data_IF_122166544199
#
_entry.id   IF_122166544199
#
_cell.length_a   1.000
_cell.length_b   1.000
_cell.length_c   1.000
_cell.angle_alpha   90.00
_cell.angle_beta   90.00
_cell.angle_gamma   90.00
#
_symmetry.space_group_name_H-M   'P 1'
#
loop_
_entity.id
_entity.type
_entity.pdbx_description
1 polymer ?
#
# COMPACT_ATOMS: atom_id res chain seq x y z
N UNK A 1 5.93 16.57 48.87
CA UNK A 1 6.31 16.29 47.84
C UNK A 1 5.61 14.96 47.25
N UNK A 2 4.97 14.60 46.44
CA UNK A 2 4.28 13.70 45.48
C UNK A 2 5.07 12.75 44.86
N UNK A 3 5.28 11.99 45.23
CA UNK A 3 6.55 11.02 44.61
C UNK A 3 5.94 10.82 42.90
N UNK A 4 6.78 11.56 42.09
CA UNK A 4 6.52 11.40 40.68
C UNK A 4 6.37 9.89 40.27
N UNK A 5 5.10 9.23 39.80
CA UNK A 5 5.29 7.91 39.40
C UNK A 5 6.47 7.84 38.26
N UNK A 6 6.89 6.97 38.70
CA UNK A 6 8.03 6.62 37.83
C UNK A 6 7.04 5.56 36.59
N UNK A 7 6.87 6.12 35.27
CA UNK A 7 6.61 5.05 34.12
C UNK A 7 7.96 3.89 33.70
N UNK A 8 6.83 3.08 33.75
CA UNK A 8 7.99 2.05 33.38
C UNK A 8 8.05 1.96 31.86
N UNK A 9 7.66 2.43 30.84
CA UNK A 9 7.45 2.56 29.28
C UNK A 9 8.71 3.30 29.10
N UNK A 10 9.58 3.07 28.61
CA UNK A 10 10.72 3.52 27.73
C UNK A 10 10.41 5.12 27.57
N UNK A 11 11.48 6.29 27.75
CA UNK A 11 11.19 7.91 27.41
C UNK A 11 10.40 7.63 25.92
N UNK A 12 11.20 7.33 24.55
CA UNK A 12 10.85 7.12 23.19
C UNK A 12 10.03 6.64 22.95
N UNK A 13 8.47 5.90 23.93
CA UNK A 13 7.67 5.09 23.95
C UNK A 13 5.98 6.31 24.71
N UNK A 14 6.99 6.89 25.42
CA UNK A 14 5.91 7.35 26.46
C UNK A 14 4.60 8.33 25.88
N UNK A 15 5.12 8.82 24.89
CA UNK A 15 4.17 10.49 23.77
C UNK A 15 3.65 9.70 22.54
N UNK A 16 3.81 8.34 22.38
CA UNK A 16 3.28 7.99 21.32
C UNK A 16 2.01 7.84 21.40
N UNK A 17 1.09 8.23 20.05
CA UNK A 17 -0.32 8.60 19.58
C UNK A 17 -1.04 6.83 20.26
N UNK A 18 -2.07 6.97 20.89
CA UNK A 18 -3.02 5.94 21.28
C UNK A 18 -4.24 5.57 20.36
N UNK A 19 -4.25 6.38 19.52
CA UNK A 19 -4.85 6.09 18.13
C UNK A 19 -4.26 6.79 16.71
N UNK A 20 -4.24 6.22 15.91
CA UNK A 20 -4.10 6.87 14.46
C UNK A 20 -5.36 8.19 14.13
N UNK A 21 -5.04 8.96 13.33
CA UNK A 21 -5.56 9.78 12.94
C UNK A 21 -7.06 9.87 12.25
N UNK A 22 -6.76 8.79 11.38
CA UNK A 22 -7.15 8.57 10.25
C UNK A 22 -8.86 7.47 10.96
N UNK A 23 -7.87 6.68 11.82
CA UNK A 23 -9.19 5.85 12.61
C UNK A 23 -10.36 6.65 12.97
N UNK A 24 -9.46 7.66 13.62
CA UNK A 24 -10.63 8.53 14.76
C UNK A 24 -11.18 9.29 13.50
N UNK A 25 -11.13 10.03 12.61
CA UNK A 25 -11.85 10.76 11.34
C UNK A 25 -12.53 9.44 11.39
N UNK A 26 -12.73 8.23 11.23
CA UNK A 26 -13.67 7.21 10.48
C UNK A 26 -14.52 7.03 11.33
N UNK A 27 -14.13 6.72 12.95
CA UNK A 27 -14.69 6.72 14.10
C UNK A 27 -15.48 7.90 14.04
N UNK A 28 -15.58 9.07 13.82
CA UNK A 28 -16.56 10.21 14.37
C UNK A 28 -17.74 10.22 12.92
N UNK A 29 -17.27 10.18 11.59
CA UNK A 29 -17.84 9.89 11.11
C UNK A 29 -19.03 8.51 10.85
N UNK A 30 -18.39 7.67 11.39
CA UNK A 30 -19.68 6.37 12.11
C UNK A 30 -20.57 6.69 12.82
N UNK A 31 -20.09 6.92 14.00
CA UNK A 31 -20.61 7.72 14.92
C UNK A 31 -21.82 8.83 15.00
N UNK A 32 -21.64 9.62 13.84
CA UNK A 32 -22.65 10.63 13.43
C UNK A 32 -23.41 10.10 12.71
N UNK A 33 -23.74 9.62 11.59
CA UNK A 33 -23.72 8.70 10.40
C UNK A 33 -24.89 7.90 11.60
N UNK A 34 -24.33 7.30 12.27
CA UNK A 34 -25.28 6.21 13.44
C UNK A 34 -26.25 7.23 14.32
N UNK A 35 -26.14 8.40 14.07
CA UNK A 35 -26.96 9.80 14.98
C UNK A 35 -28.20 9.83 14.08
N UNK A 36 -28.16 9.29 12.59
CA UNK A 36 -28.99 9.67 11.94
C UNK A 36 -28.83 11.04 10.88
N UNK A 37 -27.48 11.45 10.93
CA UNK A 37 -26.77 12.30 10.34
C UNK A 37 -26.22 12.11 8.76
N UNK A 38 -26.64 12.92 7.20
CA UNK A 38 -26.33 12.48 6.50
C UNK A 38 -24.57 12.66 6.51
N UNK A 39 -23.77 11.39 6.09
CA UNK A 39 -22.40 11.69 6.55
C UNK A 39 -21.73 10.90 5.21
N UNK A 40 -20.75 11.44 4.57
CA UNK A 40 -20.26 10.93 3.38
C UNK A 40 -18.67 10.52 3.98
N UNK A 41 -18.13 9.15 4.25
CA UNK A 41 -17.24 9.02 5.25
C UNK A 41 -16.23 8.17 3.50
N UNK A 42 -15.27 9.00 3.36
CA UNK A 42 -13.96 8.98 2.09
C UNK A 42 -12.97 9.09 2.88
N UNK A 43 -12.25 8.43 4.05
CA UNK A 43 -11.42 7.94 4.74
C UNK A 43 -11.03 6.88 4.40
N UNK A 44 -11.40 5.89 4.98
CA UNK A 44 -10.83 4.30 4.99
C UNK A 44 -10.83 4.08 3.31
N UNK A 45 -9.44 3.20 3.49
CA UNK A 45 -9.23 2.20 2.12
C UNK A 45 -9.87 0.79 2.29
N UNK A 46 -11.32 0.83 2.21
CA UNK A 46 -11.87 -0.61 1.78
C UNK A 46 -12.91 -0.25 1.31
N UNK A 47 -12.96 -1.51 -0.27
CA UNK A 47 -13.58 -0.86 -1.37
C UNK A 47 -15.33 -1.29 -0.30
N UNK A 48 -16.53 -0.55 -0.70
CA UNK A 48 -17.90 -0.53 -0.26
C UNK A 48 -18.65 -1.43 -1.68
N UNK A 49 -19.22 -1.57 -1.71
CA UNK A 49 -20.78 -1.94 -2.61
C UNK A 49 -21.74 -0.39 -3.02
N UNK A 50 -22.05 0.12 -3.54
CA UNK A 50 -23.58 1.30 -3.98
C UNK A 50 -24.21 0.97 -2.74
N UNK A 51 -24.47 0.05 -2.05
CA UNK A 51 -25.30 -0.65 -0.77
C UNK A 51 -24.31 0.16 0.76
N UNK A 52 -23.13 0.66 0.35
CA UNK A 52 -22.39 1.33 1.26
C UNK A 52 -21.86 0.31 2.22
N UNK A 53 -21.93 -0.99 1.83
CA UNK A 53 -21.58 -2.14 2.86
C UNK A 53 -19.96 -2.68 2.16
N UNK A 54 -19.10 -3.07 2.85
CA UNK A 54 -17.68 -3.75 2.80
C UNK A 54 -18.32 -4.33 1.31
N UNK A 55 -17.41 -4.45 0.43
CA UNK A 55 -17.81 -5.66 -0.64
C UNK A 55 -16.66 -7.14 -0.51
N UNK A 56 -17.66 -8.00 -0.34
CA UNK A 56 -16.93 -9.41 -0.44
C UNK A 56 -16.97 -10.15 -1.52
N UNK A 57 -15.78 -10.74 -1.88
CA UNK A 57 -16.31 -11.48 -2.80
C UNK A 57 -16.29 -13.04 -2.50
N UNK A 58 -17.98 -13.50 -3.00
CA UNK A 58 -18.47 -14.82 -2.71
C UNK A 58 -17.57 -16.05 -2.77
N UNK A 59 -16.78 -16.02 -4.16
CA UNK A 59 -15.77 -17.31 -3.80
C UNK A 59 -14.96 -17.39 -2.83
N UNK A 60 -14.33 -16.13 -2.38
CA UNK A 60 -13.54 -16.27 -1.19
C UNK A 60 -14.30 -16.76 -0.18
N UNK A 61 -15.01 -16.44 0.54
CA UNK A 61 -16.36 -17.14 1.66
C UNK A 61 -16.59 -18.31 1.99
N UNK A 62 -17.03 -18.79 0.29
CA UNK A 62 -17.15 -20.22 0.08
C UNK A 62 -15.88 -21.47 0.41
N UNK A 63 -14.85 -20.66 -0.22
CA UNK A 63 -13.53 -21.01 0.38
C UNK A 63 -12.93 -21.52 1.54
N UNK A 64 -13.14 -20.60 2.50
CA UNK A 64 -12.90 -20.22 3.75
C UNK A 64 -13.32 -21.45 4.24
N UNK A 65 -15.24 -21.79 4.22
CA UNK A 65 -16.34 -22.36 4.61
C UNK A 65 -16.02 -24.06 4.07
N UNK A 66 -15.02 -23.82 3.26
CA UNK A 66 -15.00 -25.28 3.04
C UNK A 66 -12.97 -26.03 3.29
N UNK A 67 -12.34 -24.83 3.74
CA UNK A 67 -11.25 -25.26 4.44
C UNK A 67 -10.87 -26.41 5.56
N UNK A 68 -10.21 -27.19 5.73
CA UNK A 68 -10.09 -28.48 6.79
C UNK A 68 -9.87 -27.57 7.98
N UNK A 69 -10.83 -27.62 9.09
CA UNK A 69 -10.62 -26.50 10.43
C UNK A 69 -8.73 -27.37 10.95
N UNK A 70 -9.17 -28.71 10.96
CA UNK A 70 -8.30 -29.29 11.75
C UNK A 70 -6.98 -29.51 11.29
N UNK A 71 -7.03 -29.28 9.98
CA UNK A 71 -5.16 -29.24 9.63
C UNK A 71 -5.01 -27.39 9.57
N UNK A 72 -5.74 -26.97 8.94
CA UNK A 72 -5.58 -25.47 9.49
C UNK A 72 -5.46 -24.64 10.81
N UNK A 73 -5.80 -25.52 11.96
CA UNK A 73 -5.12 -25.29 12.92
C UNK A 73 -3.96 -25.70 13.82
N UNK A 74 -3.38 -26.05 12.87
CA UNK A 74 -1.83 -26.41 13.25
C UNK A 74 -0.71 -25.10 12.95
N UNK A 75 0.37 -25.23 13.16
CA UNK A 75 0.95 -23.95 12.73
C UNK A 75 1.57 -24.08 11.38
N UNK A 76 1.66 -23.19 10.77
CA UNK A 76 2.58 -23.30 9.21
C UNK A 76 3.78 -23.14 10.01
N UNK A 77 4.66 -23.95 8.66
CA UNK A 77 6.22 -23.18 8.26
C UNK A 77 6.57 -21.61 8.69
N UNK A 78 7.65 -21.76 9.63
CA UNK A 78 8.09 -20.45 9.99
C UNK A 78 7.65 -19.31 8.54
N UNK A 79 8.97 -19.05 7.34
CA UNK A 79 8.17 -18.52 6.43
C UNK A 79 6.84 -18.79 5.42
N UNK A 80 6.12 -19.42 6.08
CA UNK A 80 5.31 -19.84 5.52
C UNK A 80 4.83 -21.03 4.88
N UNK A 81 3.63 -21.61 3.93
CA UNK A 81 3.29 -22.79 3.19
C UNK A 81 3.98 -22.78 2.19
N UNK A 82 4.81 -23.79 1.88
CA UNK A 82 5.69 -23.76 0.28
C UNK A 82 4.17 -23.03 -0.99
N UNK A 83 3.68 -24.14 -0.78
CA UNK A 83 2.38 -24.03 -1.42
C UNK A 83 1.80 -22.33 -1.82
N UNK A 84 1.54 -21.73 -0.84
CA UNK A 84 1.24 -20.35 -0.55
C UNK A 84 2.35 -19.72 -1.55
N UNK A 85 3.77 -19.60 -0.91
CA UNK A 85 4.46 -18.96 -1.44
C UNK A 85 4.60 -18.96 -3.04
N UNK A 86 4.46 -20.03 -3.31
CA UNK A 86 4.78 -20.50 -4.71
C UNK A 86 3.98 -20.01 -5.74
N UNK A 87 2.13 -20.29 -4.82
CA UNK A 87 1.49 -19.36 -5.46
C UNK A 87 1.28 -18.00 -5.90
N UNK A 88 1.74 -17.34 -4.52
CA UNK A 88 1.88 -15.85 -4.48
C UNK A 88 3.08 -14.85 -5.95
N UNK A 89 3.89 -15.95 -5.46
CA UNK A 89 4.96 -15.58 -7.00
C UNK A 89 4.92 -15.94 -8.46
N UNK A 90 3.66 -17.16 -8.22
CA UNK A 90 3.45 -17.05 -9.83
C UNK A 90 2.11 -16.43 -10.08
N UNK A 91 1.45 -15.51 -8.91
CA UNK A 91 0.40 -14.73 -9.07
C UNK A 91 0.88 -13.16 -9.70
N UNK A 92 1.82 -12.83 -9.08
CA UNK A 92 2.59 -11.76 -9.78
C UNK A 92 3.47 -12.28 -10.80
N UNK A 93 4.08 -13.26 -11.12
CA UNK A 93 5.01 -13.47 -12.48
C UNK A 93 4.33 -14.37 -13.30
N UNK A 94 3.41 -15.19 -12.99
CA UNK A 94 2.95 -16.42 -13.62
C UNK A 94 4.32 -17.30 -14.11
N UNK A 95 4.29 -18.31 -14.82
CA UNK A 95 5.23 -18.67 -15.35
C UNK A 95 6.42 -18.39 -15.82
N UNK A 96 6.84 -16.94 -15.77
CA UNK A 96 7.84 -15.97 -16.42
C UNK A 96 9.26 -16.66 -15.75
N UNK A 97 10.72 -16.29 -16.58
CA UNK A 97 11.49 -16.10 -15.88
C UNK A 97 12.20 -15.77 -14.72
N UNK A 98 11.16 -14.17 -13.91
CA UNK A 98 11.19 -14.38 -12.88
C UNK A 98 11.01 -15.19 -11.86
N UNK A 99 10.43 -15.83 -11.78
CA UNK A 99 9.82 -17.34 -10.93
C UNK A 99 11.00 -18.05 -10.40
N UNK A 100 11.96 -17.83 -11.17
CA UNK A 100 13.11 -18.67 -10.78
C UNK A 100 14.22 -17.65 -9.85
N UNK A 101 13.99 -16.60 -10.09
CA UNK A 101 14.92 -15.14 -9.15
C UNK A 101 14.15 -14.73 -8.02
N UNK A 102 12.90 -15.39 -7.56
CA UNK A 102 12.16 -15.28 -6.53
C UNK A 102 12.34 -15.97 -5.35
N UNK A 103 12.52 -15.49 -3.96
CA UNK A 103 11.94 -16.16 -3.40
C UNK A 103 11.42 -15.24 -1.61
N UNK A 104 10.31 -15.81 -1.19
CA UNK A 104 8.62 -15.48 -0.82
C UNK A 104 8.79 -15.89 0.77
N UNK A 105 8.16 -15.22 1.42
CA UNK A 105 7.61 -15.02 3.26
C UNK A 105 6.86 -14.74 3.27
N UNK A 106 5.59 -15.49 3.89
CA UNK A 106 4.41 -15.16 4.47
C UNK A 106 4.37 -14.05 5.66
N UNK A 107 3.62 -13.25 5.81
CA UNK A 107 3.67 -11.65 6.38
C UNK A 107 2.58 -11.84 6.56
N UNK A 108 2.31 -10.46 8.12
CA UNK A 108 0.87 -10.21 8.92
C UNK A 108 0.30 -9.14 7.85
N UNK A 109 -0.05 -9.27 6.38
CA UNK A 109 -0.45 -8.59 4.95
C UNK A 109 0.75 -7.34 4.90
N UNK A 110 0.79 -6.58 3.99
CA UNK A 110 1.46 -5.90 3.22
C UNK A 110 1.92 -5.26 3.98
N UNK A 111 1.84 -4.28 5.47
CA UNK A 111 2.29 -4.17 6.85
C UNK A 111 3.50 -5.10 6.97
N UNK A 112 3.24 -6.44 7.30
CA UNK A 112 4.24 -6.97 7.28
C UNK A 112 5.75 -7.38 6.38
N UNK A 113 5.30 -7.12 5.31
CA UNK A 113 6.28 -7.27 4.26
C UNK A 113 7.32 -5.81 4.29
N UNK A 114 6.08 -4.83 4.47
CA UNK A 114 7.61 -3.81 4.53
C UNK A 114 8.24 -3.63 5.68
N UNK A 115 7.41 -3.80 6.97
CA UNK A 115 8.22 -3.92 7.93
C UNK A 115 9.82 -5.23 7.74
N UNK A 116 9.42 -6.31 7.23
CA UNK A 116 10.43 -6.88 6.16
C UNK A 116 11.10 -6.35 5.69
N UNK A 117 11.04 -5.79 5.10
CA UNK A 117 12.00 -4.95 3.73
C UNK A 117 12.83 -3.62 4.83
N UNK A 118 12.26 -3.07 5.86
CA UNK A 118 12.86 -2.04 6.57
C UNK A 118 13.79 -2.45 7.34
N UNK A 119 13.95 -3.89 8.40
CA UNK A 119 14.12 -4.28 9.37
C UNK A 119 15.60 -4.72 8.90
N UNK A 120 15.63 -5.41 7.70
CA UNK A 120 16.26 -6.53 6.93
C UNK A 120 16.53 -5.95 5.74
N UNK A 121 17.12 -4.54 5.65
CA UNK A 121 17.61 -3.60 4.49
C UNK A 121 18.32 -2.59 4.69
N UNK A 122 18.14 -2.03 5.65
CA UNK A 122 18.37 -0.97 6.70
C UNK A 122 18.79 -0.98 8.06
N UNK A 123 20.45 -0.27 8.27
CA UNK A 123 21.19 -0.33 9.67
C UNK A 123 20.18 0.61 10.62
N UNK A 124 20.40 -0.13 11.83
CA UNK A 124 19.61 1.00 13.22
C UNK A 124 20.24 2.33 12.71
N UNK A 125 19.14 3.28 12.99
CA UNK A 125 19.49 4.74 12.24
C UNK A 125 19.59 5.29 11.28
N UNK A 126 19.57 4.37 10.04
CA UNK A 126 19.77 4.58 8.70
C UNK A 126 18.32 4.93 8.48
N UNK A 127 17.76 5.47 7.31
CA UNK A 127 16.34 6.26 6.59
C UNK A 127 16.22 5.17 5.52
N UNK A 128 14.86 5.23 5.53
CA UNK A 128 14.24 4.44 4.70
C UNK A 128 13.69 5.72 3.45
N UNK A 129 13.98 5.88 2.23
CA UNK A 129 13.29 6.84 1.12
C UNK A 129 12.02 6.61 0.75
N UNK A 130 11.48 7.21 0.71
CA UNK A 130 10.05 7.49 -0.02
C UNK A 130 9.24 8.48 -0.43
N UNK A 131 8.49 9.19 -0.94
CA UNK A 131 7.68 9.93 -2.16
C UNK A 131 7.35 10.93 -0.67
N UNK A 132 7.40 12.33 -0.54
CA UNK A 132 6.79 13.14 -0.51
C UNK A 132 5.31 12.81 0.33
N UNK A 133 4.54 12.30 -0.86
CA UNK A 133 2.89 11.86 -0.62
C UNK A 133 3.77 10.31 -0.66
N UNK A 134 2.73 9.84 0.86
CA UNK A 134 3.50 8.17 1.19
C UNK A 134 1.78 8.07 1.96
N UNK A 135 2.03 6.19 1.78
CA UNK A 135 1.44 5.51 3.08
C UNK A 135 1.97 6.40 4.63
N UNK A 136 0.93 6.71 4.89
CA UNK A 136 1.62 7.32 6.17
C UNK A 136 2.53 6.94 7.08
N UNK A 137 2.20 5.02 7.43
CA UNK A 137 2.67 3.95 8.73
C UNK A 137 4.09 3.61 7.88
N UNK A 138 4.20 3.74 7.09
CA UNK A 138 5.51 4.00 6.72
C UNK A 138 6.78 4.40 7.60
N UNK A 139 6.41 5.37 7.99
CA UNK A 139 7.40 6.55 9.21
C UNK A 139 7.23 5.69 10.19
N UNK A 140 6.25 5.42 10.72
CA UNK A 140 5.62 4.49 11.94
C UNK A 140 6.42 3.29 12.08
N UNK A 141 6.19 2.27 11.06
CA UNK A 141 7.28 1.24 10.67
C UNK A 141 8.82 1.28 11.05
N UNK A 142 9.16 2.11 10.31
CA UNK A 142 10.63 2.72 10.38
C UNK A 142 10.91 3.47 11.75
N UNK A 143 10.29 3.87 12.41
CA UNK A 143 10.85 4.37 13.96
C UNK A 143 10.54 3.68 14.71
N UNK A 144 9.55 2.69 14.86
CA UNK A 144 9.76 1.41 15.80
C UNK A 144 10.22 0.73 15.75
N UNK A 145 11.21 0.42 14.86
CA UNK A 145 12.46 -0.72 14.68
C UNK A 145 13.75 0.70 14.90
N UNK A 146 13.85 1.61 15.19
CA UNK A 146 15.36 2.22 15.54
C UNK A 146 15.99 2.73 13.63
N UNK A 147 14.90 3.08 13.03
CA UNK A 147 14.89 3.90 11.58
C UNK A 147 13.82 5.12 11.35
N UNK A 148 14.42 5.81 10.65
CA UNK A 148 14.00 7.03 10.27
C UNK A 148 13.92 6.84 8.65
N UNK A 149 12.86 8.14 8.56
CA UNK A 149 12.34 8.04 7.05
C UNK A 149 12.89 9.42 6.43
N UNK A 150 13.13 9.29 5.27
CA UNK A 150 13.44 10.40 4.43
C UNK A 150 12.05 10.97 2.86
N UNK A 151 12.23 11.83 2.48
CA UNK A 151 11.15 11.89 1.18
C UNK A 151 11.80 12.96 0.51
N UNK A 152 11.19 12.28 -1.03
CA UNK A 152 11.60 12.96 -2.25
C UNK A 152 10.19 13.67 -2.54
N UNK A 153 10.67 14.66 -3.53
CA UNK A 153 9.27 15.23 -4.30
C UNK A 153 8.77 14.00 -5.06
N UNK A 154 7.38 13.92 -4.88
CA UNK A 154 6.79 12.91 -5.65
C UNK A 154 6.65 13.18 -6.78
N UNK A 155 6.16 14.74 -6.83
CA UNK A 155 5.77 15.63 -8.03
C UNK A 155 6.46 16.60 -8.98
N UNK A 156 6.71 16.67 -10.13
CA UNK A 156 7.57 17.92 -10.58
C UNK A 156 5.98 18.72 -10.73
N UNK A 157 6.82 20.65 -11.08
CA UNK A 157 5.65 21.30 -11.39
C UNK A 157 4.29 21.00 -12.39
N UNK A 158 4.54 20.31 -13.24
CA UNK A 158 3.84 19.64 -14.08
C UNK A 158 3.09 18.57 -13.34
N UNK A 159 3.21 18.12 -12.33
CA UNK A 159 2.19 16.98 -11.95
C UNK A 159 2.84 16.06 -11.94
N UNK A 160 3.82 15.38 -12.97
CA UNK A 160 4.32 14.07 -13.48
C UNK A 160 5.43 13.78 -12.47
N UNK A 161 5.94 12.30 -12.16
CA UNK A 161 6.99 11.86 -11.35
C UNK A 161 8.03 12.41 -10.99
N UNK A 162 8.81 12.82 -9.89
CA UNK A 162 10.12 13.69 -10.09
C UNK A 162 11.16 12.40 -10.13
N UNK A 163 11.53 11.62 -11.05
CA UNK A 163 12.91 10.63 -11.06
C UNK A 163 14.12 11.76 -10.72
N UNK A 164 14.43 12.53 -10.82
CA UNK A 164 15.04 13.48 -10.68
C UNK A 164 15.73 13.62 -9.15
N UNK A 165 14.27 13.92 -8.14
CA UNK A 165 14.69 14.12 -6.98
C UNK A 165 14.32 12.49 -6.56
N UNK A 166 14.29 11.81 -6.91
CA UNK A 166 14.52 10.41 -6.79
C UNK A 166 15.87 9.94 -6.99
N UNK A 167 16.86 10.60 -7.95
CA UNK A 167 17.81 9.91 -8.32
C UNK A 167 19.06 10.16 -7.44
N UNK A 168 18.57 11.92 -7.34
CA UNK A 168 19.60 12.64 -6.37
C UNK A 168 19.35 12.38 -4.32
N UNK A 169 18.29 11.74 -4.28
CA UNK A 169 17.90 11.19 -3.17
C UNK A 169 18.66 9.44 -2.76
N UNK A 170 18.46 8.78 -3.90
CA UNK A 170 19.54 7.77 -3.88
C UNK A 170 20.83 7.61 -3.65
N UNK A 171 21.36 8.74 -4.81
CA UNK A 171 22.99 9.31 -4.50
C UNK A 171 23.50 9.74 -3.13
N UNK A 172 22.06 10.33 -2.54
CA UNK A 172 22.76 10.76 -0.76
C UNK A 172 22.69 9.36 -0.35
N UNK A 173 21.30 8.94 -0.41
CA UNK A 173 21.42 7.31 0.57
C UNK A 173 22.54 6.43 0.46
N UNK A 174 23.27 6.43 -0.82
CA UNK A 174 24.36 5.52 -1.23
C UNK A 174 25.37 6.31 -0.51
N UNK A 175 25.83 7.45 -0.55
CA UNK A 175 27.17 8.20 -0.13
C UNK A 175 27.36 8.25 1.41
N UNK A 176 25.95 8.31 1.59
CA UNK A 176 26.17 8.85 3.56
C UNK A 176 25.42 7.61 3.90
N UNK A 177 25.13 6.47 3.62
CA UNK A 177 24.67 5.22 4.02
C UNK A 177 25.06 3.99 3.73
N UNK A 178 25.96 4.19 2.85
CA UNK A 178 26.43 3.08 2.18
C UNK A 178 25.55 1.99 1.36
N UNK A 179 24.10 2.03 1.62
CA UNK A 179 23.13 1.34 0.82
C UNK A 179 21.78 2.77 0.83
N UNK A 180 20.65 1.94 0.20
CA UNK A 180 19.60 2.77 -0.12
C UNK A 180 18.33 1.57 -0.06
N UNK A 181 17.39 2.04 0.78
CA UNK A 181 15.96 0.98 0.60
C UNK A 181 15.28 2.16 -0.19
N UNK A 182 14.62 2.19 -0.95
CA UNK A 182 13.35 3.19 -1.36
C UNK A 182 11.91 1.99 -1.31
N UNK A 183 11.22 3.14 -1.07
CA UNK A 183 9.79 2.05 -1.04
C UNK A 183 8.97 3.01 -1.93
N UNK A 184 8.14 1.88 -3.09
CA UNK A 184 7.44 2.95 -4.12
C UNK A 184 6.05 2.01 -4.28
N UNK A 185 4.99 2.89 -3.67
CA UNK A 185 3.90 2.20 -3.45
C UNK A 185 2.85 2.42 -5.23
N UNK A 186 3.33 1.67 -5.99
CA UNK A 186 2.93 1.98 -7.47
C UNK A 186 2.59 0.54 -7.87
N UNK A 187 1.36 0.13 -8.59
CA UNK A 187 0.69 0.92 -9.30
C UNK A 187 -0.25 1.39 -8.40
N UNK A 188 -1.27 2.77 -8.52
CA UNK A 188 -2.57 3.05 -7.52
C UNK A 188 -2.09 3.29 -6.42
N UNK A 189 -0.58 4.48 -6.47
CA UNK A 189 -0.73 5.00 -5.37
C UNK A 189 -1.33 5.42 -3.80
N UNK A 190 -1.23 4.88 -2.95
CA UNK A 190 -1.40 6.06 -1.69
C UNK A 190 -0.64 7.03 -1.10
N UNK A 191 -1.50 8.19 -0.98
CA UNK A 191 -2.40 8.64 -1.39
C UNK A 191 -2.95 9.26 -2.16
N UNK A 192 -2.38 8.64 -3.62
CA UNK A 192 -2.37 9.97 -4.50
C UNK A 192 -3.26 8.91 -5.88
N UNK A 193 -3.68 7.73 -5.68
CA UNK A 193 -3.88 7.26 -7.21
C UNK A 193 -3.08 7.02 -8.28
N UNK A 194 -1.55 7.82 -8.53
CA UNK A 194 -0.85 7.93 -9.38
C UNK A 194 -0.70 6.57 -9.54
N UNK A 195 -0.18 5.98 -11.00
CA UNK A 195 0.45 4.98 -11.14
C UNK A 195 1.55 5.68 -12.27
N UNK A 196 2.92 4.63 -12.25
CA UNK A 196 3.85 5.30 -13.73
C UNK A 196 3.75 4.71 -14.70
N UNK A 197 4.12 5.49 -15.56
CA UNK A 197 3.97 5.03 -17.13
C UNK A 197 4.99 4.20 -17.31
N UNK A 198 4.86 3.39 -18.64
CA UNK A 198 5.93 2.81 -18.83
C UNK A 198 7.13 3.61 -19.08
N UNK A 199 7.59 4.56 -19.51
CA UNK A 199 8.87 5.60 -19.87
C UNK A 199 8.67 6.22 -18.48
N UNK A 200 8.11 6.59 -17.23
CA UNK A 200 8.50 6.87 -16.28
C UNK A 200 9.15 5.74 -15.18
N UNK A 201 8.87 4.77 -15.60
CA UNK A 201 9.56 3.02 -15.04
C UNK A 201 10.90 3.02 -15.72
N UNK A 202 11.08 3.18 -16.95
CA UNK A 202 12.36 2.87 -17.51
C UNK A 202 13.14 4.21 -16.93
N UNK A 203 13.05 5.56 -16.37
CA UNK A 203 13.72 6.41 -16.26
C UNK A 203 14.13 5.87 -14.78
N UNK A 204 12.89 4.98 -13.87
CA UNK A 204 13.31 4.65 -12.74
C UNK A 204 14.20 3.39 -12.87
N UNK A 205 14.20 2.90 -13.41
CA UNK A 205 15.37 2.12 -13.63
C UNK A 205 16.56 2.36 -14.26
N UNK A 206 17.05 3.35 -14.85
CA UNK A 206 18.25 3.69 -15.04
C UNK A 206 18.87 4.43 -13.62
N UNK A 207 17.95 5.48 -12.62
CA UNK A 207 18.69 5.59 -11.89
C UNK A 207 18.72 4.70 -10.81
N UNK A 208 18.02 3.86 -10.36
CA UNK A 208 18.03 2.84 -9.62
C UNK A 208 19.66 1.91 -10.01
N UNK A 209 19.69 1.71 -11.48
CA UNK A 209 20.79 1.04 -11.95
C UNK A 209 22.23 1.49 -11.59
N UNK A 210 21.66 2.98 -12.11
CA UNK A 210 23.33 4.09 -11.96
C UNK A 210 23.91 4.26 -10.00
N UNK A 211 23.05 4.11 -9.14
CA UNK A 211 22.96 3.70 -7.57
C UNK A 211 23.54 2.82 -7.47
N UNK A 212 22.61 1.81 -7.97
CA UNK A 212 22.94 -0.03 -7.57
C UNK A 212 25.17 0.20 -8.36
N UNK A 213 25.26 0.43 -8.76
CA UNK A 213 26.87 0.64 -9.29
C UNK A 213 27.90 0.97 -8.55
N UNK A 214 27.14 1.68 -7.04
CA UNK A 214 27.65 2.43 -6.40
C UNK A 214 27.63 1.97 -5.37
N UNK A 215 26.65 1.44 -4.37
CA UNK A 215 26.38 0.39 -3.67
C UNK A 215 25.08 0.44 -3.17
N UNK A 216 25.00 -0.60 -1.84
CA UNK A 216 23.57 -1.82 -1.92
C UNK A 216 22.48 -0.82 -2.22
N UNK A 217 21.71 -1.06 -3.03
CA UNK A 217 20.06 -0.46 -3.99
C UNK A 217 19.45 -1.39 -3.73
N UNK A 218 18.08 -1.28 -2.55
CA UNK A 218 16.98 -1.82 -2.65
C UNK A 218 15.67 -1.02 -2.94
N UNK A 219 14.68 -2.21 -3.92
CA UNK A 219 13.72 -1.37 -4.45
C UNK A 219 12.26 -1.90 -3.58
N UNK A 220 11.31 -1.67 -2.61
CA UNK A 220 10.40 -2.07 -2.51
C UNK A 220 9.36 -1.67 -2.80
N UNK A 221 8.81 -2.35 -3.89
CA UNK A 221 7.06 -2.24 -4.91
C UNK A 221 5.86 -2.14 -3.83
N UNK A 222 5.54 -1.77 -2.74
CA UNK A 222 4.05 -1.86 -2.22
C UNK A 222 2.85 -1.62 -3.81
N UNK A 223 2.70 -3.22 -3.38
CA UNK A 223 2.02 -3.66 -4.84
C UNK A 223 0.12 -3.97 -4.31
N UNK A 224 -0.07 -3.22 -3.08
CA UNK A 224 -1.14 -3.53 -2.87
C UNK A 224 -2.31 -3.33 -3.54
N UNK A 225 -2.36 -2.40 -4.52
CA UNK A 225 -3.85 -2.03 -5.43
C UNK A 225 -3.29 -2.10 -6.53
N UNK A 226 -2.61 -3.53 -7.01
CA UNK A 226 -2.19 -3.58 -8.78
C UNK A 226 -3.22 -4.32 -9.17
N UNK A 227 -4.10 -5.44 -7.97
CA UNK A 227 -5.12 -6.07 -8.94
C UNK A 227 -6.64 -5.15 -9.22
N UNK A 228 -6.06 -3.97 -8.76
CA UNK A 228 -7.40 -2.41 -9.40
C UNK A 228 -6.53 -1.47 -9.97
N UNK A 229 -5.21 -2.02 -11.08
CA UNK A 229 -4.89 -1.29 -11.80
C UNK A 229 -5.17 -0.71 -13.15
N UNK A 230 -6.09 -1.10 -13.00
CA UNK A 230 -6.36 -1.43 -14.93
C UNK A 230 -5.61 -1.78 -15.91
N UNK A 231 -5.66 -0.74 -16.72
CA UNK A 231 -3.96 -0.80 -17.96
C UNK A 231 -2.69 -0.80 -16.94
N UNK A 232 -2.55 0.13 -16.01
CA UNK A 232 -1.16 -0.38 -15.33
C UNK A 232 -1.04 -1.35 -14.16
N UNK A 233 -1.90 -2.09 -14.13
CA UNK A 233 -1.67 -3.17 -13.13
C UNK A 233 -0.85 -4.21 -12.91
N UNK A 234 -0.11 -4.31 -14.25
CA UNK A 234 1.18 -5.31 -14.58
C UNK A 234 2.45 -4.41 -15.28
N UNK A 235 2.34 -3.39 -15.61
CA UNK A 235 2.85 -2.52 -16.19
C UNK A 235 4.91 -2.28 -15.57
N UNK A 236 4.47 -2.34 -13.95
CA UNK A 236 5.48 -2.07 -13.40
C UNK A 236 6.61 -3.53 -13.42
N UNK A 237 6.01 -4.88 -13.66
CA UNK A 237 6.61 -6.21 -13.39
C UNK A 237 7.58 -6.36 -14.96
N UNK A 238 7.47 -5.17 -15.71
CA UNK A 238 8.28 -5.00 -16.71
C UNK A 238 9.31 -4.25 -16.45
N UNK A 239 9.37 -3.73 -15.62
CA UNK A 239 10.29 -2.60 -15.16
C UNK A 239 11.78 -3.56 -14.04
N UNK A 240 10.85 -4.63 -13.50
CA UNK A 240 11.22 -5.94 -12.49
C UNK A 240 12.97 -5.66 -12.98
N UNK A 241 13.28 -6.85 -14.87
CA UNK A 241 14.67 -7.32 -15.05
C UNK A 241 15.68 -6.43 -14.93
N UNK A 242 14.95 -5.22 -15.20
CA UNK A 242 15.90 -3.68 -15.69
C UNK A 242 16.56 -3.44 -13.94
N UNK A 243 15.50 -3.02 -12.57
CA UNK A 243 15.53 -2.57 -11.69
C UNK A 243 16.82 -4.40 -11.11
N UNK A 244 16.80 -5.31 -11.17
CA UNK A 244 17.12 -6.32 -10.55
C UNK A 244 18.44 -6.48 -11.18
N UNK A 245 18.95 -5.77 -11.90
CA UNK A 245 20.14 -5.91 -12.78
C UNK A 245 21.60 -5.41 -11.67
N UNK A 246 21.01 -4.54 -11.05
CA UNK A 246 22.18 -4.04 -10.32
C UNK A 246 21.34 -3.66 -8.26
N UNK A 247 20.30 -3.40 -8.27
CA UNK A 247 19.33 -3.71 -7.26
C UNK A 247 18.80 -5.09 -6.71
N UNK A 248 18.55 -5.26 -5.26
CA UNK A 248 17.22 -6.46 -4.54
C UNK A 248 15.90 -5.15 -5.39
N UNK A 249 14.93 -6.46 -5.52
CA UNK A 249 13.99 -6.41 -5.83
C UNK A 249 13.13 -6.65 -4.94
N UNK A 250 11.68 -6.02 -4.00
CA UNK A 250 11.39 -6.53 -2.72
C UNK A 250 9.65 -6.07 -3.41
N UNK A 251 9.01 -6.81 -3.18
CA UNK A 251 7.74 -7.02 -3.68
C UNK A 251 6.95 -6.88 -2.53
N UNK A 252 5.89 -6.09 -2.09
CA UNK A 252 4.91 -6.16 -0.56
C UNK A 252 3.42 -6.61 -1.56
N UNK A 253 3.45 -7.66 -1.30
CA UNK A 253 2.01 -8.33 -1.83
C UNK A 253 1.38 -8.87 -0.95
N UNK A 254 -0.53 -8.40 -1.00
CA UNK A 254 -1.29 -8.47 -0.21
C UNK A 254 -2.38 -9.33 -0.66
N UNK A 255 -3.12 -9.75 0.48
CA UNK A 255 -4.69 -10.51 0.23
C UNK A 255 -5.45 -9.44 0.21
N UNK A 256 -5.03 -8.55 1.04
CA UNK A 256 -6.17 -7.19 1.83
C UNK A 256 -7.13 -6.88 0.49
N UNK A 257 -6.45 -6.42 -0.49
CA UNK A 257 -7.21 -5.67 -1.46
C UNK A 257 -7.94 -6.74 -2.75
N UNK A 258 -6.76 -7.44 -2.91
CA UNK A 258 -6.79 -8.32 -4.13
C UNK A 258 -7.97 -9.42 -3.88
N UNK A 259 -8.40 -9.71 -3.15
CA UNK A 259 -9.56 -10.96 -2.75
C UNK A 259 -10.17 -10.49 -1.54
N UNK A 260 -10.47 -9.04 -1.01
CA UNK A 260 -11.49 -8.45 -0.13
C UNK A 260 -11.29 -8.71 1.13
N UNK A 261 -10.04 -9.23 1.77
CA UNK A 261 -10.17 -9.59 2.77
C UNK A 261 -8.80 -8.97 4.16
N UNK A 262 -9.49 -7.66 3.93
CA UNK A 262 -8.85 -6.64 5.22
C UNK A 262 -8.12 -6.99 6.17
N UNK A 263 -9.55 -7.89 7.14
CA UNK A 263 -9.01 -8.36 8.05
C UNK A 263 -8.46 -9.43 8.58
N UNK A 264 -7.86 -10.23 7.49
CA UNK A 264 -7.44 -11.86 7.74
C UNK A 264 -5.78 -11.36 7.62
N UNK A 265 -5.24 -10.31 7.44
CA UNK A 265 -3.93 -9.70 7.73
C UNK A 265 -2.99 -10.82 6.91
N UNK A 266 -3.09 -11.34 5.51
CA UNK A 266 -2.33 -12.32 4.75
C UNK A 266 -1.77 -11.43 3.92
N UNK A 267 -0.50 -11.74 3.76
CA UNK A 267 0.26 -11.15 2.30
C UNK A 267 1.64 -11.90 2.72
N UNK A 268 2.52 -11.14 1.57
CA UNK A 268 3.67 -12.10 1.33
C UNK A 268 5.15 -11.27 0.62
N UNK A 269 6.49 -10.66 1.13
CA UNK A 269 7.54 -10.22 0.41
C UNK A 269 8.13 -11.41 -0.33
N UNK A 270 8.08 -10.86 -1.48
CA UNK A 270 8.46 -11.50 -2.42
C UNK A 270 9.91 -10.72 -3.29
N UNK A 271 10.84 -11.45 -2.55
CA UNK A 271 12.39 -10.66 -3.08
C UNK A 271 13.05 -11.19 -4.13
N UNK A 272 13.21 -10.51 -4.70
CA UNK A 272 13.77 -10.89 -6.70
C UNK A 272 15.42 -10.39 -6.87
N UNK A 273 16.06 -11.40 -6.78
CA UNK A 273 17.89 -11.08 -7.08
C UNK A 273 17.96 -12.21 -7.72
N UNK A 274 19.63 -11.63 -8.86
CA UNK A 274 19.95 -12.36 -9.87
C UNK A 274 20.69 -13.59 -9.34
N UNK A 275 21.45 -12.99 -8.28
CA UNK A 275 21.97 -14.29 -7.58
C UNK A 275 21.72 -15.25 -6.49
N UNK A 276 22.30 -16.31 -6.53
CA UNK A 276 21.33 -17.59 -5.96
C UNK A 276 21.90 -17.84 -4.54
N UNK A 277 23.13 -17.10 -4.28
CA UNK A 277 23.39 -17.34 -2.87
C UNK A 277 23.10 -15.91 -2.02
N UNK A 278 23.19 -14.97 -2.72
CA UNK A 278 22.37 -13.90 -2.03
C UNK A 278 20.71 -13.89 -1.90
N UNK A 279 19.58 -14.67 -2.65
CA UNK A 279 18.72 -15.09 -2.87
C UNK A 279 18.77 -16.05 -1.36
N UNK A 280 19.76 -17.20 -1.22
CA UNK A 280 19.59 -17.55 -0.14
C UNK A 280 19.66 -17.07 1.77
N UNK A 281 20.73 -15.92 1.23
CA UNK A 281 20.92 -15.20 2.25
C UNK A 281 19.73 -14.22 2.41
N UNK A 282 19.21 -13.90 1.72
CA UNK A 282 18.01 -12.94 1.82
C UNK A 282 16.75 -14.03 2.20
N UNK A 283 16.12 -14.47 1.91
CA UNK A 283 15.32 -15.77 2.22
C UNK A 283 15.94 -16.27 3.72
N UNK A 284 16.95 -16.29 4.47
CA UNK A 284 16.81 -16.99 5.59
C UNK A 284 17.06 -15.45 6.61
N UNK A 285 17.48 -14.62 5.83
CA UNK A 285 17.23 -12.86 6.80
C UNK A 285 15.64 -12.55 6.92
N UNK A 286 14.87 -12.65 6.05
CA UNK A 286 13.43 -12.88 5.85
C UNK A 286 12.93 -14.16 6.95
N UNK A 287 13.48 -14.68 7.02
CA UNK A 287 12.49 -16.02 7.89
C UNK A 287 12.85 -16.43 9.10
N UNK A 288 14.22 -15.64 9.86
CA UNK A 288 14.76 -15.26 10.34
C UNK A 288 13.46 -14.22 11.43
N UNK A 289 13.12 -13.05 10.53
CA UNK A 289 12.56 -12.07 11.10
C UNK A 289 11.18 -12.77 11.18
N UNK A 290 10.69 -13.16 10.47
CA UNK A 290 9.65 -14.25 10.73
C UNK A 290 9.28 -14.48 12.02
N UNK A 291 10.26 -15.76 12.30
CA UNK A 291 10.02 -16.40 13.93
C UNK A 291 10.58 -15.31 14.44
N UNK A 292 11.42 -14.36 14.98
CA UNK A 292 11.31 -13.10 15.74
C UNK A 292 10.21 -12.01 16.14
N UNK A 293 8.95 -12.57 15.40
CA UNK A 293 8.16 -11.26 14.85
C UNK A 293 6.83 -12.05 15.57
N UNK A 294 6.88 -12.56 14.72
CA UNK A 294 5.00 -13.37 14.54
C UNK A 294 4.79 -14.54 14.81
N UNK A 295 6.30 -15.22 15.08
CA UNK A 295 6.57 -16.69 14.90
C UNK A 295 6.31 -17.82 13.85
N UNK A 296 4.88 -17.49 13.41
CA UNK A 296 4.44 -18.35 12.63
C UNK A 296 3.45 -17.49 11.81
N UNK A 297 3.06 -17.59 10.66
CA UNK A 297 1.86 -17.20 9.77
C UNK A 297 0.52 -17.37 9.57
N UNK A 298 0.21 -16.47 9.43
CA UNK A 298 -1.38 -17.28 9.50
C UNK A 298 -1.88 -18.11 8.31
N UNK A 299 -2.17 -19.44 9.07
CA UNK A 299 -1.98 -20.57 8.22
C UNK A 299 -3.65 -21.20 7.65
N UNK A 300 -4.53 -21.00 7.78
CA UNK A 300 -5.91 -20.53 7.39
C UNK A 300 -6.29 -20.29 6.03
N UNK A 301 -5.76 -18.88 6.32
CA UNK A 301 -5.65 -17.53 5.29
C UNK A 301 -4.70 -18.11 3.99
N UNK A 302 -3.28 -18.40 4.83
CA UNK A 302 -2.50 -18.41 3.57
C UNK A 302 -3.11 -20.00 2.44
N UNK A 303 -4.28 -21.61 3.48
CA UNK A 303 -4.88 -22.47 2.77
C UNK A 303 -5.58 -21.93 1.90
N UNK A 304 -6.52 -20.64 2.41
CA UNK A 304 -7.40 -19.98 1.55
C UNK A 304 -7.14 -19.75 0.06
N UNK A 305 -6.40 -18.94 0.27
CA UNK A 305 -5.82 -18.11 -0.63
C UNK A 305 -4.71 -18.78 -1.28
N UNK A 306 -4.10 -19.99 -1.34
CA UNK A 306 -3.09 -20.95 -2.52
C UNK A 306 -4.42 -21.87 -3.36
N UNK A 307 -5.38 -22.37 -2.41
CA UNK A 307 -6.52 -22.73 -3.13
C UNK A 307 -7.18 -21.86 -4.10
N UNK A 308 -7.50 -20.46 -3.83
CA UNK A 308 -8.05 -19.78 -5.06
C UNK A 308 -7.23 -19.51 -6.15
N UNK A 309 -5.97 -19.26 -5.75
CA UNK A 309 -5.00 -18.99 -6.65
C UNK A 309 -4.59 -20.32 -7.75
N UNK A 310 -4.39 -21.79 -7.16
CA UNK A 310 -4.14 -22.78 -7.21
C UNK A 310 -5.23 -23.68 -8.33
N UNK A 311 -6.51 -23.70 -8.00
CA UNK A 311 -7.51 -24.22 -8.53
C UNK A 311 -8.33 -23.33 -9.27
N UNK A 312 -8.04 -23.89 -10.70
CA UNK A 312 -8.48 -22.99 -11.91
C UNK A 312 -10.04 -22.40 -12.09
N UNK A 313 -11.03 -23.49 -11.73
CA UNK A 313 -12.39 -22.89 -11.32
C UNK A 313 -12.86 -21.93 -10.13
N UNK A 314 -12.09 -22.26 -9.34
CA UNK A 314 -11.95 -21.24 -7.74
C UNK A 314 -10.96 -19.61 -8.75
N UNK A 315 -9.78 -19.96 -9.04
CA UNK A 315 -9.29 -18.73 -9.60
C UNK A 315 -9.80 -17.85 -10.61
N UNK A 316 -10.93 -18.78 -11.74
CA UNK A 316 -11.34 -17.66 -12.66
C UNK A 316 -12.84 -17.35 -12.46
N UNK A 317 -13.70 -17.75 -11.44
CA UNK A 317 -14.42 -16.89 -10.55
C UNK A 317 -14.02 -15.82 -9.82
N UNK A 318 -12.86 -15.91 -9.06
CA UNK A 318 -12.71 -15.05 -7.90
C UNK A 318 -12.14 -13.83 -8.66
N UNK A 319 -11.60 -13.91 -9.99
CA UNK A 319 -10.99 -13.28 -10.87
C UNK A 319 -12.59 -12.74 -11.44
N UNK A 320 -13.10 -13.37 -11.60
CA UNK A 320 -14.24 -12.43 -12.22
C UNK A 320 -15.39 -11.47 -11.70
N UNK A 321 -15.48 -11.97 -10.46
CA UNK A 321 -15.93 -11.25 -8.99
C UNK A 321 -14.95 -9.91 -9.06
N UNK A 322 -13.33 -9.93 -9.00
CA UNK A 322 -13.29 -9.00 -8.70
C UNK A 322 -12.96 -8.08 -10.16
N UNK A 323 -13.04 -8.43 -11.17
CA UNK A 323 -13.09 -7.35 -12.49
C UNK A 323 -14.71 -6.75 -12.15
N UNK A 324 -16.03 -7.40 -11.60
CA UNK A 324 -17.06 -6.42 -11.48
C UNK A 324 -16.76 -5.30 -10.33
N UNK A 325 -15.85 -5.96 -9.28
CA UNK A 325 -15.15 -4.65 -7.95
C UNK A 325 -14.41 -3.57 -8.99
N UNK A 326 -14.10 -4.28 -9.72
CA UNK A 326 -12.69 -3.13 -10.63
C UNK A 326 -14.19 -2.20 -11.45
N UNK A 327 -15.19 -2.51 -12.13
CA UNK A 327 -15.62 -1.88 -13.34
C UNK A 327 -17.16 -1.20 -11.87
N UNK A 328 -17.19 -1.06 -10.87
CA UNK A 328 -18.14 -0.50 -10.00
C UNK A 328 -16.55 0.48 -9.55
N UNK A 329 -15.64 0.47 -9.13
CA UNK A 329 -14.97 1.43 -9.48
C UNK A 329 -14.50 2.62 -10.36
N UNK A 330 -14.35 1.60 -11.41
CA UNK A 330 -13.73 2.98 -12.48
C UNK A 330 -15.08 3.45 -12.64
N UNK A 331 -16.39 3.25 -12.73
CA UNK A 331 -17.67 4.47 -13.27
C UNK A 331 -17.39 5.63 -11.73
N UNK A 332 -17.09 5.23 -10.71
CA UNK A 332 -16.75 6.35 -9.97
C UNK A 332 -15.54 7.10 -9.88
N UNK A 333 -14.16 6.63 -10.57
CA UNK A 333 -13.10 6.79 -11.21
C UNK A 333 -13.52 7.81 -12.44
N UNK A 334 -14.51 7.52 -13.54
CA UNK A 334 -15.02 8.64 -14.42
C UNK A 334 -15.57 9.36 -14.31
N UNK A 335 -16.61 9.63 -13.00
CA UNK A 335 -17.60 10.05 -12.77
C UNK A 335 -16.79 11.44 -11.43
N UNK A 336 -16.02 10.77 -11.20
CA UNK A 336 -15.56 11.71 -10.16
C UNK A 336 -14.22 12.50 -10.95
N UNK A 337 -13.12 12.31 -11.76
CA UNK A 337 -12.44 12.61 -12.42
C UNK A 337 -13.00 13.76 -13.54
N UNK A 338 -14.85 13.78 -14.19
CA UNK A 338 -15.35 14.45 -15.36
C UNK A 338 -15.95 15.58 -14.42
N UNK A 339 -16.22 15.11 -12.50
CA UNK A 339 -16.62 16.42 -12.26
C UNK A 339 -15.64 17.18 -11.67
N UNK A 340 -14.34 16.74 -10.99
CA UNK A 340 -13.27 17.38 -10.88
C UNK A 340 -12.72 18.19 -11.76
N UNK A 341 -12.92 17.98 -13.22
CA UNK A 341 -12.47 19.05 -14.45
C UNK A 341 -13.56 19.84 -14.76
N UNK A 342 -14.72 19.65 -14.66
CA UNK A 342 -15.55 20.84 -15.00
C UNK A 342 -16.05 21.57 -13.75
N UNK A 343 -14.97 21.80 -12.95
CA UNK A 343 -15.07 22.66 -11.63
C UNK A 343 -13.38 23.19 -11.15
N UNK A 344 -12.43 22.63 -12.46
CA UNK A 344 -11.02 22.97 -12.08
C UNK A 344 -10.45 22.64 -10.90
N UNK A 345 -10.78 21.49 -10.14
CA UNK A 345 -10.21 21.24 -9.03
C UNK A 345 -8.75 20.63 -9.67
N UNK A 346 -7.89 20.75 -8.59
CA UNK A 346 -5.91 20.49 -9.23
C UNK A 346 -5.84 19.35 -8.30
N UNK A 347 -5.42 18.09 -9.21
CA UNK A 347 -4.92 16.89 -8.93
C UNK A 347 -3.39 16.09 -9.89
N UNK A 348 -3.13 15.05 -9.49
CA UNK A 348 -2.49 14.49 -10.15
C UNK A 348 -3.50 13.62 -11.49
N UNK A 349 -2.77 12.59 -12.58
CA UNK A 349 -3.21 12.25 -12.86
C UNK A 349 -3.82 10.72 -12.21
N UNK A 350 -5.13 10.60 -12.35
CA UNK A 350 -5.83 9.23 -11.80
C UNK A 350 -6.79 8.93 -12.83
N UNK A 351 -5.99 7.61 -12.74
CA UNK A 351 -6.97 6.42 -13.56
C UNK A 351 -7.58 4.92 -12.92
N UNK A 352 -6.60 4.89 -11.88
CA UNK A 352 -7.39 3.56 -11.02
C UNK A 352 -6.48 3.48 -9.77
N UNK A 353 -7.54 2.71 -9.25
CA UNK A 353 -6.86 2.40 -7.74
C UNK A 353 -7.92 3.28 -6.33
N UNK A 354 -7.63 2.90 -5.63
CA UNK A 354 -8.88 3.48 -4.19
C UNK A 354 -8.93 4.86 -4.20
N UNK A 355 -7.77 5.62 -3.80
CA UNK A 355 -7.73 6.42 -3.66
C UNK A 355 -7.33 7.59 -4.30
N UNK A 356 -7.81 8.95 -4.91
CA UNK A 356 -7.38 10.03 -5.06
C UNK A 356 -6.57 10.93 -4.38
N UNK A 357 -5.88 12.30 -4.62
CA UNK A 357 -5.50 13.45 -3.97
C UNK A 357 -5.85 14.70 -4.82
N UNK A 358 -7.06 15.96 -3.69
CA UNK A 358 -6.84 16.96 -4.40
C UNK A 358 -6.11 17.98 -3.87
N UNK A 359 -5.32 18.88 -4.67
CA UNK A 359 -4.19 19.61 -4.32
C UNK A 359 -5.21 20.73 -3.54
N UNK A 360 -4.73 21.62 -2.52
CA UNK A 360 -5.31 22.69 -1.23
C UNK A 360 -4.45 23.38 -0.87
N UNK A 361 -4.59 24.87 -0.72
CA UNK A 361 -3.54 25.39 -0.09
C UNK A 361 -3.26 25.26 1.54
N UNK A 362 -4.52 24.17 2.32
CA UNK A 362 -4.15 24.05 3.56
C UNK A 362 -5.26 23.16 3.97
N UNK A 363 -4.65 21.74 3.76
CA UNK A 363 -5.26 20.19 4.15
C UNK A 363 -6.40 20.17 5.24
N UNK A 364 -5.94 20.82 6.29
CA UNK A 364 -6.05 20.50 7.88
C UNK A 364 -7.37 21.33 7.55
N UNK A 365 -7.32 22.84 7.43
CA UNK A 365 -8.62 23.77 7.13
C UNK A 365 -9.49 22.46 6.00
N UNK A 366 -9.21 22.84 4.96
CA UNK A 366 -10.19 22.00 3.83
C UNK A 366 -10.92 20.70 4.21
N UNK A 367 -10.52 19.72 5.16
CA UNK A 367 -11.18 18.81 5.71
C UNK A 367 -12.05 19.46 6.55
N UNK A 368 -11.21 20.11 7.39
CA UNK A 368 -12.22 20.40 8.73
C UNK A 368 -13.78 21.37 7.92
N UNK A 369 -13.64 21.79 6.67
CA UNK A 369 -14.94 22.38 6.34
C UNK A 369 -15.81 21.67 5.43
N UNK A 370 -14.95 20.96 4.80
CA UNK A 370 -15.92 19.36 4.26
C UNK A 370 -16.27 18.57 5.68
N UNK A 371 -15.82 18.25 6.70
CA UNK A 371 -16.27 17.90 7.67
C UNK A 371 -17.59 18.35 8.40
N UNK A 372 -17.66 19.85 8.04
CA UNK A 372 -19.17 20.56 8.98
C UNK A 372 -19.89 20.17 7.62
N UNK A 373 -19.44 20.10 6.37
CA UNK A 373 -20.55 19.45 5.13
C UNK A 373 -20.97 18.05 5.38
N UNK A 374 -20.80 17.62 6.45
CA UNK A 374 -20.89 16.01 6.65
C UNK A 374 -20.23 15.31 5.30
N UNK A 375 -19.16 15.77 4.90
CA UNK A 375 -17.97 14.98 4.07
C UNK A 375 -16.60 14.76 4.85
N UNK A 376 -16.21 13.40 5.23
CA UNK A 376 -14.94 13.21 5.72
C UNK A 376 -13.98 12.91 4.77
N UNK A 377 -12.63 13.23 4.73
CA UNK A 377 -11.41 13.06 3.67
C UNK A 377 -10.30 13.22 4.75
N UNK A 378 -9.22 12.56 4.39
CA UNK A 378 -7.33 12.27 4.86
C UNK A 378 -7.27 13.89 4.55
N UNK A 379 -6.61 14.78 5.82
CA UNK A 379 -6.52 16.44 5.80
C UNK A 379 -4.51 15.14 5.31
N UNK A 380 -3.96 15.98 4.09
CA UNK A 380 -2.49 16.18 3.98
C UNK A 380 -1.86 17.81 3.66
N UNK A 381 -0.62 18.15 3.59
CA UNK A 381 0.30 18.52 3.35
C UNK A 381 -0.10 19.27 2.12
N UNK A 382 -0.81 20.33 2.44
CA UNK A 382 -0.99 21.16 0.74
C UNK A 382 -2.19 20.35 -0.20
N UNK A 383 -2.95 19.42 0.32
CA UNK A 383 -4.11 18.04 -0.33
C UNK A 383 -4.61 18.01 0.66
N UNK A 384 -5.67 17.15 0.08
CA UNK A 384 -7.10 16.45 0.62
C UNK A 384 -6.62 15.01 0.23
N UNK A 385 -6.93 14.05 0.71
CA UNK A 385 -7.11 12.60 -0.05
C UNK A 385 -8.14 11.91 0.73
N UNK A 386 -9.05 11.53 -0.65
CA UNK A 386 -10.17 11.14 -0.79
C UNK A 386 -9.73 9.50 -1.12
N UNK A 387 -11.29 8.40 -0.54
CA UNK A 387 -10.80 7.24 -0.90
C UNK A 387 -12.81 6.90 -1.76
N UNK A 388 -12.09 6.82 -3.34
CA UNK A 388 -13.64 6.80 -4.01
C UNK A 388 -13.72 5.37 -3.58
N UNK A 389 -12.94 4.12 -3.58
CA UNK A 389 -13.65 3.04 -2.90
C UNK A 389 -14.73 2.69 -1.66
N UNK A 390 -14.51 3.57 -0.69
CA UNK A 390 -15.76 4.16 -0.24
C UNK A 390 -16.85 5.00 -0.24
N UNK A 391 -16.56 5.24 -1.78
CA UNK A 391 -17.86 6.72 -2.16
C UNK A 391 -18.97 5.71 -2.94
N UNK A 392 -19.77 5.94 -2.52
CA UNK A 392 -20.80 5.29 -4.22
C UNK A 392 -21.45 6.47 -4.99
N UNK A 393 -21.61 6.06 -6.51
CA UNK A 393 -21.24 6.49 -7.35
C UNK A 393 -21.96 7.74 -7.27
N UNK A 394 -23.78 7.64 -6.59
CA UNK A 394 -24.73 8.68 -6.62
C UNK A 394 -23.90 10.14 -5.29
N UNK A 395 -23.40 9.45 -4.63
CA UNK A 395 -22.25 10.32 -3.92
C UNK A 395 -21.18 11.76 -4.92
N UNK A 396 -20.93 11.03 -5.56
CA UNK A 396 -19.59 11.47 -6.15
C UNK A 396 -20.20 13.11 -6.32
N UNK A 397 -21.30 13.88 -6.89
CA UNK A 397 -21.04 14.80 -7.31
C UNK A 397 -21.02 15.87 -5.43
N UNK A 398 -22.14 15.22 -4.61
CA UNK A 398 -21.53 15.62 -3.13
C UNK A 398 -20.36 15.78 -3.10
N UNK A 399 -19.51 14.82 -3.16
CA UNK A 399 -18.07 14.95 -2.78
C UNK A 399 -16.90 16.11 -3.62
N UNK A 400 -17.22 16.21 -4.81
CA UNK A 400 -17.05 17.05 -5.61
C UNK A 400 -17.03 18.42 -5.37
N UNK A 401 -18.50 18.71 -4.55
CA UNK A 401 -18.94 19.93 -4.29
C UNK A 401 -18.21 20.54 -2.88
N UNK A 402 -18.18 19.33 -2.21
CA UNK A 402 -17.39 19.58 -0.41
C UNK A 402 -15.92 19.77 -0.67
N UNK A 403 -15.24 19.41 -2.18
CA UNK A 403 -14.13 19.42 -2.58
C UNK A 403 -13.72 21.08 -2.44
N UNK A 404 -14.87 21.95 -3.60
CA UNK A 404 -15.16 23.28 -4.17
C UNK A 404 -15.40 23.95 -2.78
N UNK A 405 -16.27 23.86 -1.91
CA UNK A 405 -16.37 24.45 -0.60
C UNK A 405 -14.89 24.32 0.51
N UNK A 406 -14.18 23.11 0.24
CA UNK A 406 -13.09 23.15 1.40
C UNK A 406 -12.18 23.74 0.82
N UNK A 407 -11.71 23.57 -0.78
CA UNK A 407 -10.13 24.55 -1.19
C UNK A 407 -10.53 26.02 -1.46
N UNK A 408 -11.85 26.70 -1.21
CA UNK A 408 -12.35 27.97 -1.29
C UNK A 408 -11.27 28.50 0.00
N UNK A 409 -11.18 29.72 -0.64
CA UNK A 409 -10.22 30.29 0.33
C UNK A 409 -11.13 31.29 0.97
N UNK A 410 -11.23 31.53 1.92
CA UNK A 410 -12.37 32.60 2.82
C UNK A 410 -11.66 33.58 2.73
N UNK A 411 -12.11 34.57 2.38
CA UNK A 411 -11.52 36.31 1.71
C UNK A 411 -10.91 37.04 3.37
#
# INVERSE_FOLDING_TARGET
MTLATLSSVVPGARDRPGSDPLFALHQEATERAAKGESILNATLGTLSGEDGKIAVMPTVLETLAKVDARAAAGYAPVAGLPAFLHATIADVFGNGPLTKQAVAVSTPGGTGAVYQGVVNFLEPGQKLLTTSYHWGPYGGIAKNIGRDTETFSMFRPDHTFDVEGLAKALDRHVDTQGRALVVLNFPCHNPTGYSLEPEEWDQVVEVVSRAGERGAVTVLLDVAYFAFGGRSARTWIDAIPGLAKNATVLIAWTASKSFTQYGARLGALIAVHRDDAERTIIKNALSFTCRSTWSNPNHLGQRVITELLTNPELRRRADAEREELVGVLRKRIEAFNAGAQAVGLRMPRYDSGFFSMVFVKDGERAAAKMRELGVYVLPLKGAVRVALCGTPLAQIPRLVDALVAGGREVP
#
